data_IF_298412832374
#
_entry.id   IF_298412832374
#
_cell.length_a   1.000
_cell.length_b   1.000
_cell.length_c   1.000
_cell.angle_alpha   90.00
_cell.angle_beta   90.00
_cell.angle_gamma   90.00
#
_symmetry.space_group_name_H-M   'P 1'
#
loop_
_entity.id
_entity.type
_entity.pdbx_description
1 polymer ?
#
# COMPACT_ATOMS: atom_id res chain seq x y z
N UNK A 1 -26.15 -21.05 -57.73
CA UNK A 1 -25.92 -20.81 -56.66
C UNK A 1 -25.49 -19.63 -57.00
N UNK A 2 -26.17 -18.29 -56.48
CA UNK A 2 -25.62 -16.79 -56.63
C UNK A 2 -24.91 -16.35 -56.51
N UNK A 3 -23.35 -15.66 -56.88
CA UNK A 3 -22.30 -14.96 -56.23
C UNK A 3 -22.72 -14.01 -55.66
N UNK A 4 -24.14 -13.77 -55.22
CA UNK A 4 -23.85 -12.18 -54.31
C UNK A 4 -24.45 -13.19 -52.87
N UNK A 5 -25.35 -13.99 -52.53
CA UNK A 5 -25.40 -14.71 -51.61
C UNK A 5 -23.95 -15.40 -50.92
N UNK A 6 -22.87 -15.79 -51.65
CA UNK A 6 -21.62 -16.41 -51.09
C UNK A 6 -20.64 -15.25 -50.88
N UNK A 7 -21.02 -13.96 -51.59
CA UNK A 7 -20.03 -12.64 -50.66
C UNK A 7 -20.51 -12.06 -50.07
N UNK A 8 -21.96 -12.50 -49.69
CA UNK A 8 -22.27 -11.71 -48.00
C UNK A 8 -22.11 -12.33 -47.26
N UNK A 9 -21.80 -13.94 -46.96
CA UNK A 9 -21.69 -14.76 -46.27
C UNK A 9 -20.22 -14.41 -45.97
N UNK A 10 -19.54 -14.72 -46.72
CA UNK A 10 -17.76 -14.15 -46.69
C UNK A 10 -17.86 -13.27 -46.14
N UNK A 11 -18.08 -12.34 -46.33
CA UNK A 11 -18.02 -10.55 -45.62
C UNK A 11 -18.60 -11.21 -43.90
N UNK A 12 -19.48 -11.47 -43.75
CA UNK A 12 -20.06 -11.74 -42.65
C UNK A 12 -19.56 -12.24 -41.64
N UNK A 13 -18.54 -13.68 -41.95
CA UNK A 13 -17.77 -14.32 -41.39
C UNK A 13 -16.10 -13.48 -41.18
N UNK A 14 -15.99 -12.52 -42.17
CA UNK A 14 -14.64 -11.90 -41.96
C UNK A 14 -15.19 -11.11 -40.75
N UNK A 15 -16.33 -10.49 -40.81
CA UNK A 15 -16.44 -8.83 -39.83
C UNK A 15 -16.37 -10.02 -37.95
N UNK A 16 -17.13 -10.91 -38.24
CA UNK A 16 -17.29 -11.69 -36.92
C UNK A 16 -15.71 -12.23 -36.62
N UNK A 17 -14.91 -12.54 -37.51
CA UNK A 17 -13.59 -12.79 -37.00
C UNK A 17 -13.07 -11.57 -36.58
N UNK A 18 -13.34 -10.54 -36.94
CA UNK A 18 -12.54 -9.06 -36.70
C UNK A 18 -12.62 -9.08 -35.20
N UNK A 19 -14.28 -8.68 -34.79
CA UNK A 19 -15.05 -8.46 -33.62
C UNK A 19 -14.21 -9.43 -32.44
N UNK A 20 -13.95 -11.30 -33.06
CA UNK A 20 -13.63 -11.96 -32.02
C UNK A 20 -12.20 -11.62 -31.68
N UNK A 21 -11.02 -11.21 -32.58
CA UNK A 21 -9.79 -10.80 -32.12
C UNK A 21 -9.80 -9.37 -31.63
N UNK A 22 -10.39 -8.28 -31.80
CA UNK A 22 -10.63 -6.94 -31.22
C UNK A 22 -11.28 -7.80 -29.82
N UNK A 23 -12.18 -7.93 -29.15
CA UNK A 23 -12.95 -8.65 -28.27
C UNK A 23 -11.20 -9.17 -27.28
N UNK A 24 -10.74 -10.51 -28.07
CA UNK A 24 -9.85 -10.65 -27.08
C UNK A 24 -8.48 -10.10 -27.05
N UNK A 25 -8.50 -9.72 -27.99
CA UNK A 25 -7.15 -8.27 -27.38
C UNK A 25 -7.43 -7.24 -26.29
N UNK A 26 -8.99 -7.14 -26.34
CA UNK A 26 -9.42 -6.23 -25.66
C UNK A 26 -9.90 -6.45 -23.91
N UNK A 27 -9.65 -8.15 -24.36
CA UNK A 27 -10.00 -8.82 -23.10
C UNK A 27 -8.32 -8.65 -22.08
N UNK A 28 -7.50 -9.36 -23.05
CA UNK A 28 -5.83 -9.10 -23.15
C UNK A 28 -5.06 -7.68 -22.17
N UNK A 29 -6.18 -6.98 -23.20
CA UNK A 29 -4.99 -5.80 -23.00
C UNK A 29 -5.70 -5.00 -21.16
N UNK A 30 -6.66 -5.53 -21.12
CA UNK A 30 -7.31 -5.24 -19.54
C UNK A 30 -6.69 -6.38 -18.55
N UNK A 31 -6.34 -7.36 -18.79
CA UNK A 31 -6.15 -8.58 -18.46
C UNK A 31 -4.42 -8.06 -18.00
N UNK A 32 -3.66 -7.58 -19.08
CA UNK A 32 -2.03 -6.79 -18.76
C UNK A 32 -2.26 -5.41 -18.34
N UNK A 33 -3.06 -4.85 -18.19
CA UNK A 33 -3.10 -3.32 -17.55
C UNK A 33 -3.63 -3.08 -16.68
N UNK A 34 -4.50 -4.22 -16.13
CA UNK A 34 -5.47 -4.53 -14.90
C UNK A 34 -4.22 -4.76 -13.30
N UNK A 35 -3.40 -5.40 -13.51
CA UNK A 35 -3.29 -5.99 -12.24
C UNK A 35 -1.29 -5.36 -12.23
N UNK A 36 -1.32 -4.44 -11.45
CA UNK A 36 0.06 -4.36 -10.55
C UNK A 36 -0.73 -4.45 -9.14
N UNK A 37 -1.96 -5.17 -8.67
CA UNK A 37 -2.43 -5.22 -7.74
C UNK A 37 -2.03 -6.62 -7.28
N UNK A 38 -1.55 -6.57 -6.25
CA UNK A 38 -1.23 -8.19 -5.44
C UNK A 38 -2.24 -8.70 -4.05
N UNK A 39 -2.77 -9.24 -4.12
CA UNK A 39 -3.29 -10.33 -3.15
C UNK A 39 -2.20 -11.35 -2.33
N UNK A 40 -2.98 -11.53 -1.30
CA UNK A 40 -2.42 -12.92 -0.84
C UNK A 40 -1.05 -12.41 0.13
N UNK A 41 -0.24 -13.73 -0.59
CA UNK A 41 1.00 -13.47 -0.17
C UNK A 41 2.04 -13.31 -1.12
N UNK A 42 2.96 -11.95 -0.50
CA UNK A 42 3.40 -11.41 -1.86
C UNK A 42 5.11 -11.08 -1.34
N UNK A 43 5.43 -10.65 -2.48
CA UNK A 43 7.33 -10.71 -2.77
C UNK A 43 7.65 -9.39 -3.53
N UNK A 44 8.20 -8.47 -2.20
CA UNK A 44 9.01 -7.04 -2.85
C UNK A 44 10.40 -7.12 -2.75
N UNK A 45 11.22 -7.30 -3.50
CA UNK A 45 12.73 -7.27 -3.14
C UNK A 45 12.99 -8.48 -2.25
N UNK A 46 13.73 -8.61 -1.49
CA UNK A 46 13.91 -9.60 -0.69
C UNK A 46 13.38 -9.69 0.50
N UNK A 47 11.99 -9.45 0.48
CA UNK A 47 11.25 -9.52 1.79
C UNK A 47 9.83 -10.36 1.16
N UNK A 48 9.29 -11.25 1.97
CA UNK A 48 8.10 -11.83 1.92
C UNK A 48 7.01 -10.99 3.32
N UNK A 49 5.99 -10.96 2.79
CA UNK A 49 4.66 -10.87 3.90
C UNK A 49 3.67 -11.49 3.24
N UNK A 50 2.43 -11.37 4.55
CA UNK A 50 0.91 -11.75 3.83
C UNK A 50 0.26 -10.68 4.31
N UNK A 51 -0.70 -10.30 3.19
CA UNK A 51 -1.41 -9.05 2.74
C UNK A 51 -2.73 -9.54 3.32
N UNK A 52 -3.25 -8.54 4.14
CA UNK A 52 -4.71 -8.72 4.76
C UNK A 52 -5.72 -8.85 3.38
N UNK A 53 -6.25 -9.24 3.54
CA UNK A 53 -7.75 -9.59 2.31
C UNK A 53 -8.45 -8.35 2.21
N UNK A 54 -8.86 -7.25 3.46
CA UNK A 54 -9.33 -5.73 2.75
C UNK A 54 -8.12 -4.68 2.14
N UNK A 55 -6.86 -5.66 1.69
CA UNK A 55 -6.15 -4.37 1.14
C UNK A 55 -5.72 -4.95 -0.15
N UNK A 56 -5.49 -3.60 -1.02
CA UNK A 56 -4.86 -3.70 -2.08
C UNK A 56 -3.07 -3.14 -2.08
N UNK A 57 -2.32 -3.80 -2.77
CA UNK A 57 -0.65 -3.31 -2.57
C UNK A 57 -0.56 -3.09 -4.56
N UNK A 58 -0.03 -1.77 -4.12
CA UNK A 58 0.76 -1.98 -5.51
C UNK A 58 2.07 -1.36 -5.34
N UNK A 59 3.03 -1.81 -6.18
CA UNK A 59 4.61 -1.59 -6.47
C UNK A 59 4.83 -0.73 -6.76
N UNK A 60 5.15 0.48 -5.72
CA UNK A 60 5.38 1.97 -5.99
C UNK A 60 7.17 2.20 -6.78
N UNK A 61 6.98 3.19 -8.00
CA UNK A 61 7.47 3.62 -8.22
C UNK A 61 8.30 4.48 -7.28
N UNK A 62 8.25 5.20 -6.79
CA UNK A 62 8.84 6.29 -6.26
C UNK A 62 9.90 6.22 -5.39
N UNK A 63 10.92 6.47 -5.02
CA UNK A 63 12.10 6.17 -4.18
C UNK A 63 11.61 6.19 -2.54
N UNK A 64 12.79 4.76 -2.84
CA UNK A 64 12.45 4.22 -1.01
C UNK A 64 10.92 3.91 -0.48
N UNK A 65 10.05 3.97 -1.60
CA UNK A 65 8.65 2.90 -0.74
C UNK A 65 8.65 1.80 -1.90
N UNK A 66 8.79 0.79 -1.01
CA UNK A 66 8.26 -0.46 -1.84
C UNK A 66 7.16 -0.89 -2.44
N UNK A 67 6.36 -0.61 -1.57
CA UNK A 67 4.51 -0.80 -1.54
C UNK A 67 3.84 0.69 -1.37
N UNK A 68 2.65 0.63 -1.56
CA UNK A 68 1.36 1.57 -1.42
C UNK A 68 0.40 0.80 -1.23
N UNK A 69 -0.12 0.48 -0.03
CA UNK A 69 -1.34 -0.09 0.41
C UNK A 69 -2.73 0.23 0.24
N UNK A 70 -3.69 0.42 0.32
CA UNK A 70 -5.20 0.75 0.18
C UNK A 70 -6.38 -0.34 0.52
N UNK A 71 -7.26 0.40 1.27
CA UNK A 71 -8.15 -0.59 0.95
C UNK A 71 -9.48 -1.03 -0.39
N UNK A 72 -9.44 -1.80 -0.05
CA UNK A 72 -10.48 -2.77 -1.44
C UNK A 72 -11.48 -1.54 -1.71
N UNK A 73 -12.48 -1.78 -0.69
CA UNK A 73 -13.29 -0.64 -0.96
C UNK A 73 -13.32 0.91 -0.49
N UNK A 74 -11.93 1.45 -0.58
CA UNK A 74 -11.62 2.71 -0.29
C UNK A 74 -11.26 2.96 0.88
N UNK A 75 -11.70 4.36 0.98
CA UNK A 75 -11.22 5.48 1.95
C UNK A 75 -9.96 5.84 2.39
N UNK A 76 -9.84 6.76 3.45
CA UNK A 76 -9.30 7.43 3.70
C UNK A 76 -7.87 6.66 4.93
N UNK A 77 -7.34 5.61 4.11
CA UNK A 77 -6.43 5.35 4.83
C UNK A 77 -5.45 4.33 3.98
N UNK A 78 -4.00 4.76 4.06
CA UNK A 78 -3.19 4.61 3.15
C UNK A 78 -2.07 4.20 3.76
N UNK A 79 -1.23 2.89 3.40
CA UNK A 79 -0.03 2.33 4.13
C UNK A 79 1.20 2.65 3.19
N UNK A 80 1.78 2.50 3.50
CA UNK A 80 3.17 2.57 3.03
C UNK A 80 4.24 1.69 3.57
N UNK A 81 4.87 0.78 2.77
CA UNK A 81 6.14 0.33 3.36
C UNK A 81 7.59 0.63 2.34
N UNK A 82 8.34 1.20 3.28
CA UNK A 82 9.51 1.94 2.77
C UNK A 82 10.88 1.12 3.36
N UNK A 83 12.31 1.01 2.81
CA UNK A 83 13.51 0.60 2.75
C UNK A 83 14.20 1.59 2.87
N UNK A 84 15.81 1.84 3.16
CA UNK A 84 16.58 2.63 2.72
C UNK A 84 16.58 3.75 3.37
N UNK A 85 15.45 4.54 4.11
CA UNK A 85 15.28 5.07 4.88
C UNK A 85 16.33 5.67 5.96
N UNK A 86 17.22 6.63 5.78
CA UNK A 86 17.86 7.11 6.92
C UNK A 86 17.64 7.32 8.30
N UNK A 87 18.54 7.16 9.30
CA UNK A 87 18.13 7.37 10.69
C UNK A 87 17.80 5.75 11.66
N UNK A 88 17.87 6.00 12.99
CA UNK A 88 17.47 4.77 13.44
C UNK A 88 15.64 4.93 13.51
N UNK A 89 15.47 3.45 14.44
CA UNK A 89 13.92 3.18 15.02
C UNK A 89 13.07 4.32 15.67
N UNK A 90 14.10 5.02 16.60
CA UNK A 90 13.32 5.79 17.00
C UNK A 90 13.36 7.17 16.08
N UNK A 91 14.77 7.64 15.83
CA UNK A 91 14.79 8.69 14.85
C UNK A 91 13.38 9.21 13.88
N UNK A 92 12.85 7.45 13.44
CA UNK A 92 12.02 7.57 12.52
C UNK A 92 10.61 7.81 13.04
N UNK A 93 10.32 7.17 14.32
CA UNK A 93 9.30 7.27 15.22
C UNK A 93 8.80 8.52 15.51
N UNK A 94 9.94 9.37 16.03
CA UNK A 94 10.11 10.96 16.49
C UNK A 94 9.28 11.46 15.72
N UNK A 95 9.78 11.01 13.94
CA UNK A 95 9.03 12.38 13.14
C UNK A 95 8.24 11.97 12.92
N UNK A 96 7.52 10.34 12.81
CA UNK A 96 6.01 10.43 12.99
C UNK A 96 5.25 10.95 13.83
N UNK A 97 5.65 10.83 14.95
CA UNK A 97 4.80 11.78 16.27
C UNK A 97 5.10 13.34 16.07
N UNK A 98 5.86 13.92 15.81
CA UNK A 98 6.03 15.64 15.00
C UNK A 98 5.31 15.80 14.34
N UNK A 99 4.18 14.64 13.35
CA UNK A 99 3.62 14.87 12.17
C UNK A 99 2.30 15.19 12.65
N UNK A 100 1.97 14.88 14.42
CA UNK A 100 0.40 15.40 14.69
C UNK A 100 0.54 16.10 15.86
N UNK A 101 -0.22 16.93 16.19
CA UNK A 101 -0.77 17.65 17.11
C UNK A 101 -1.66 16.27 17.89
N UNK A 102 -0.64 15.72 19.39
CA UNK A 102 -1.45 15.15 19.78
C UNK A 102 -1.01 15.40 21.73
N UNK A 103 -1.84 14.78 22.31
CA UNK A 103 -1.53 14.88 23.98
C UNK A 103 -0.81 13.68 23.93
N UNK A 104 0.23 13.80 25.34
CA UNK A 104 1.02 12.65 25.19
C UNK A 104 0.26 11.35 25.82
N UNK A 105 -0.80 11.40 26.51
CA UNK A 105 -1.32 10.34 26.68
C UNK A 105 -2.32 9.37 25.31
N UNK A 106 -2.18 9.78 24.47
CA UNK A 106 -2.89 9.51 23.09
C UNK A 106 -1.35 8.77 21.88
N UNK A 107 -0.23 8.29 22.59
CA UNK A 107 0.59 7.54 22.59
C UNK A 107 0.86 6.08 22.73
N UNK A 108 0.61 5.16 22.01
CA UNK A 108 1.26 3.61 22.77
C UNK A 108 2.06 3.83 21.60
N UNK A 109 3.34 2.87 22.55
CA UNK A 109 4.26 2.50 21.67
C UNK A 109 4.60 0.61 22.19
N UNK A 110 4.64 -0.24 21.25
CA UNK A 110 4.79 -1.64 21.58
C UNK A 110 5.84 -2.24 20.90
N UNK A 111 6.74 -2.64 22.00
CA UNK A 111 8.43 -3.50 21.30
C UNK A 111 8.49 -4.71 21.52
N UNK A 112 8.67 -5.42 20.58
CA UNK A 112 8.82 -6.75 20.56
C UNK A 112 10.07 -7.14 19.61
N UNK A 113 10.59 -8.48 20.27
CA UNK A 113 11.97 -9.26 19.86
C UNK A 113 11.90 -10.76 20.06
N UNK A 114 12.02 -10.92 18.63
CA UNK A 114 11.68 -12.24 17.95
C UNK A 114 13.00 -12.84 17.36
N UNK A 115 13.49 -14.33 17.11
CA UNK A 115 14.39 -14.45 17.35
C UNK A 115 15.30 -14.12 16.14
N UNK A 116 14.41 -13.70 14.54
CA UNK A 116 14.92 -13.28 13.71
C UNK A 116 14.62 -12.07 13.28
N UNK A 117 14.17 -11.01 14.32
CA UNK A 117 13.73 -9.62 13.89
C UNK A 117 13.26 -9.21 15.78
N UNK A 118 14.02 -7.32 15.33
CA UNK A 118 12.99 -6.41 16.44
C UNK A 118 11.91 -5.93 15.61
N UNK A 119 10.80 -5.91 16.50
CA UNK A 119 9.39 -4.75 15.91
C UNK A 119 9.60 -3.89 17.18
N UNK A 120 9.35 -2.61 16.30
CA UNK A 120 9.04 -1.17 17.54
C UNK A 120 7.04 -1.19 16.59
N UNK A 121 6.09 -0.92 17.16
CA UNK A 121 5.12 -0.30 16.67
C UNK A 121 5.02 1.05 17.59
N UNK A 122 3.99 1.64 16.85
CA UNK A 122 3.60 2.81 17.62
C UNK A 122 1.90 3.44 16.50
N UNK A 123 1.61 3.73 17.75
CA UNK A 123 0.04 3.89 17.84
C UNK A 123 -0.32 5.72 18.10
N UNK A 124 -0.79 6.62 17.47
CA UNK A 124 -1.27 7.93 18.19
C UNK A 124 -2.38 8.26 17.24
N UNK A 125 -3.20 9.23 17.71
CA UNK A 125 -4.33 10.03 16.98
C UNK A 125 -4.16 11.34 17.47
N UNK A 126 -4.92 11.98 16.97
CA UNK A 126 -5.03 13.56 16.73
C UNK A 126 -5.11 14.55 15.52
N UNK A 127 -4.83 15.20 15.18
CA UNK A 127 -4.55 16.07 14.20
C UNK A 127 -3.24 16.41 13.69
N UNK A 128 -3.38 15.69 12.52
CA UNK A 128 -2.60 15.17 11.21
C UNK A 128 -2.18 16.37 10.73
N UNK A 129 -0.78 16.89 11.05
CA UNK A 129 -0.12 17.98 10.21
C UNK A 129 0.95 17.21 8.60
N UNK A 130 0.05 17.45 7.53
CA UNK A 130 0.42 16.75 6.21
C UNK A 130 1.64 17.34 5.83
N UNK A 131 2.67 16.70 5.65
CA UNK A 131 4.07 17.13 5.51
C UNK A 131 4.01 17.50 3.65
N UNK A 132 4.33 19.11 3.79
CA UNK A 132 5.03 19.63 2.47
C UNK A 132 5.94 19.27 2.13
N UNK A 133 6.22 18.14 1.29
CA UNK A 133 7.10 18.28 0.93
C UNK A 133 8.29 18.78 -0.55
N UNK A 134 7.53 19.83 -0.97
CA UNK A 134 7.93 21.01 -2.23
C UNK A 134 7.85 22.40 -1.54
N UNK A 135 7.25 22.65 -0.61
CA UNK A 135 7.54 23.76 0.25
C UNK A 135 7.63 23.67 1.69
N UNK A 136 8.70 22.97 2.58
CA UNK A 136 8.68 23.48 4.27
C UNK A 136 8.39 23.78 4.71
N UNK A 137 8.36 25.11 4.48
CA UNK A 137 7.84 26.53 4.94
C UNK A 137 6.24 26.76 4.40
N UNK A 138 5.49 26.34 3.58
CA UNK A 138 4.22 26.70 3.65
C UNK A 138 3.06 26.31 4.51
N UNK A 139 2.26 26.66 4.83
CA UNK A 139 1.36 26.59 6.03
C UNK A 139 0.70 25.19 5.60
N UNK A 140 1.03 24.21 6.86
CA UNK A 140 0.92 22.61 6.78
C UNK A 140 -0.96 22.28 6.63
N UNK A 141 -1.54 21.75 6.05
CA UNK A 141 -2.52 20.59 6.11
C UNK A 141 -2.98 20.43 6.84
N UNK A 142 -3.79 20.20 7.96
CA UNK A 142 -4.22 19.93 9.00
C UNK A 142 -5.38 19.09 8.61
N UNK A 143 -5.16 18.11 9.27
CA UNK A 143 -6.65 17.05 9.50
C UNK A 143 -6.95 16.69 10.54
N UNK A 144 -8.13 16.45 11.10
CA UNK A 144 -8.21 16.81 12.48
C UNK A 144 -9.30 15.19 12.09
N UNK A 145 -9.14 14.73 13.32
CA UNK A 145 -9.51 12.94 13.61
C UNK A 145 -8.38 12.12 12.80
N UNK A 146 -7.33 12.42 12.85
CA UNK A 146 -6.75 11.31 11.93
C UNK A 146 -6.18 10.54 13.20
N UNK A 147 -5.40 9.50 12.36
CA UNK A 147 -4.33 8.21 13.31
C UNK A 147 -3.42 7.60 12.47
N UNK A 148 -2.34 7.09 13.14
CA UNK A 148 -1.39 6.97 12.47
C UNK A 148 -0.73 5.34 13.45
N UNK A 149 -1.02 4.55 12.70
CA UNK A 149 -0.34 3.35 12.76
C UNK A 149 1.33 3.00 12.27
N UNK A 150 2.53 3.23 12.72
CA UNK A 150 3.99 3.13 12.69
C UNK A 150 4.60 1.44 13.19
N UNK A 151 4.99 0.45 12.05
CA UNK A 151 6.10 -0.35 12.13
C UNK A 151 7.52 -0.45 11.80
N UNK A 152 8.24 -0.55 12.81
CA UNK A 152 9.61 -0.56 12.44
C UNK A 152 10.47 -2.11 12.42
N UNK A 153 10.38 -2.63 11.79
CA UNK A 153 11.27 -4.01 11.59
C UNK A 153 12.72 -4.17 11.27
N UNK A 154 13.37 -4.62 12.63
CA UNK A 154 15.04 -4.53 12.17
C UNK A 154 15.23 -6.13 11.73
N UNK A 155 16.04 -5.80 10.66
CA UNK A 155 16.56 -7.86 10.79
C UNK A 155 18.33 -7.35 10.21
N UNK A 156 19.19 -6.83 11.75
CA UNK A 156 19.83 -7.09 11.55
C UNK A 156 20.39 -5.80 11.43
N UNK A 157 21.33 -5.72 10.01
CA UNK A 157 21.58 -4.74 9.26
C UNK A 157 20.27 -3.70 8.42
N UNK A 158 18.98 -4.59 8.34
CA UNK A 158 17.96 -4.13 7.47
C UNK A 158 17.53 -3.78 8.16
N UNK A 159 16.70 -2.50 8.17
CA UNK A 159 15.08 -1.77 8.87
C UNK A 159 14.30 -1.66 7.67
N UNK A 160 13.22 -1.73 7.49
CA UNK A 160 12.13 -1.92 7.10
C UNK A 160 11.39 -0.87 7.80
N UNK A 161 10.36 0.09 7.25
CA UNK A 161 9.36 0.92 8.07
C UNK A 161 7.84 0.93 7.09
N UNK A 162 7.11 0.20 8.02
CA UNK A 162 5.32 0.36 7.72
C UNK A 162 4.94 1.98 8.40
N UNK A 163 3.92 2.82 7.28
CA UNK A 163 3.71 3.75 7.83
C UNK A 163 2.14 3.62 7.53
N UNK A 164 1.18 3.27 8.08
CA UNK A 164 -0.22 3.60 8.31
C UNK A 164 -1.11 4.81 8.36
N UNK A 165 -1.36 6.05 7.95
CA UNK A 165 -2.24 7.30 8.08
C UNK A 165 -3.41 7.16 7.64
N UNK A 166 -4.39 7.93 8.25
CA UNK A 166 -5.90 7.69 7.73
C UNK A 166 -7.04 8.69 8.82
N UNK A 167 -8.08 8.04 8.19
CA UNK A 167 -9.19 8.87 9.27
C UNK A 167 -9.12 7.50 10.68
N UNK A 168 -9.55 8.20 11.91
CA UNK A 168 -9.09 7.99 12.99
C UNK A 168 -9.69 6.60 12.89
N UNK A 169 -11.06 6.55 12.66
CA UNK A 169 -12.05 5.02 12.84
C UNK A 169 -11.38 4.22 11.79
N UNK A 170 -11.00 4.01 10.61
CA UNK A 170 -10.38 3.76 9.64
C UNK A 170 -8.89 2.84 10.66
N UNK A 171 -8.20 4.26 10.94
CA UNK A 171 -6.76 3.34 11.45
C UNK A 171 -7.27 2.29 12.46
N UNK A 172 -8.05 2.67 13.83
CA UNK A 172 -8.79 1.92 14.85
C UNK A 172 -8.95 0.21 13.98
N UNK A 173 -9.91 0.40 13.29
CA UNK A 173 -10.61 -0.82 12.35
C UNK A 173 -9.58 -1.37 11.99
N UNK A 174 -8.66 -1.09 11.41
CA UNK A 174 -7.24 -1.67 10.79
C UNK A 174 -6.30 -1.68 11.31
N UNK A 175 -6.23 -1.90 12.89
CA UNK A 175 -5.14 -2.11 13.73
C UNK A 175 -4.65 -3.39 13.83
N UNK A 176 -5.78 -4.51 13.64
CA UNK A 176 -5.19 -6.10 13.74
C UNK A 176 -4.54 -5.94 12.28
N UNK A 177 -5.11 -5.87 11.62
CA UNK A 177 -4.40 -6.33 10.05
C UNK A 177 -3.26 -5.48 9.31
N UNK A 178 -3.02 -4.36 10.18
CA UNK A 178 -1.71 -3.71 10.54
C UNK A 178 -0.55 -4.57 11.16
N UNK A 179 -0.83 -4.78 12.52
CA UNK A 179 -0.30 -5.48 13.33
C UNK A 179 0.44 -7.31 12.21
N UNK A 180 -0.89 -7.91 12.07
CA UNK A 180 -0.45 -9.03 11.51
C UNK A 180 0.14 -8.65 10.09
N UNK A 181 -0.22 -7.60 9.38
CA UNK A 181 0.97 -7.18 8.00
C UNK A 181 2.27 -6.94 8.57
N UNK A 182 2.59 -6.21 9.43
CA UNK A 182 4.04 -5.74 10.57
C UNK A 182 4.86 -7.18 10.80
N UNK A 183 3.78 -8.07 11.66
CA UNK A 183 4.74 -9.05 12.26
C UNK A 183 5.16 -9.99 10.60
N UNK A 184 4.09 -10.22 9.62
CA UNK A 184 4.10 -11.40 8.70
C UNK A 184 5.35 -11.30 7.99
N UNK A 185 6.09 -10.12 8.06
CA UNK A 185 7.14 -9.02 7.21
C UNK A 185 8.48 -9.70 7.43
N UNK A 186 9.27 -10.61 6.74
CA UNK A 186 10.49 -11.49 6.96
C UNK A 186 11.36 -11.58 5.64
N UNK A 187 12.66 -11.84 5.36
CA UNK A 187 13.59 -11.67 4.69
C UNK A 187 13.09 -13.03 3.83
N UNK A 188 14.21 -13.24 2.91
CA UNK A 188 13.96 -14.32 1.92
C UNK A 188 15.20 -15.38 2.22
#
# INVERSE_FOLDING_TARGET
MNKQGWFSIMVNRLVSLIFVLFFCGFISFIAVNGTNKIYGKSEVQNISYKLPESWIANISDKQFRLLELSLVDGGDFNVVLFANIQGTAEQNIDRWINQFRIEDSNIETIKDSLSSKNISIVELYGTYEVPNMINRNAPKELKEDYGLLGGVIEFGNSIYFVKAVGNNDLVKLNKSNFNEFVYSISLK
#
